data_IF_957297245799
#
_entry.id   IF_957297245799
#
_cell.length_a   1.000
_cell.length_b   1.000
_cell.length_c   1.000
_cell.angle_alpha   90.00
_cell.angle_beta   90.00
_cell.angle_gamma   90.00
#
_symmetry.space_group_name_H-M   'P 1'
#
loop_
_entity.id
_entity.type
_entity.pdbx_description
1 polymer ?
#
# COMPACT_ATOMS: atom_id res chain seq x y z
N UNK A 1 10.12 -22.52 -2.95
CA UNK A 1 9.56 -21.93 -2.15
C UNK A 1 10.37 -20.36 -2.54
N UNK A 2 9.86 -19.31 -2.22
CA UNK A 2 10.07 -18.09 -2.44
C UNK A 2 10.71 -17.24 -1.72
N UNK A 3 11.64 -16.71 -0.97
CA UNK A 3 11.76 -15.77 0.05
C UNK A 3 11.84 -14.48 -0.14
N UNK A 4 10.97 -13.43 0.59
CA UNK A 4 11.07 -11.91 0.23
C UNK A 4 11.62 -11.14 1.54
N UNK A 5 12.16 -10.18 1.23
CA UNK A 5 13.11 -9.73 2.33
C UNK A 5 12.88 -8.14 2.55
N UNK A 6 12.50 -7.10 2.96
CA UNK A 6 12.61 -6.04 3.09
C UNK A 6 13.38 -5.31 3.49
N UNK A 7 14.54 -3.90 2.83
CA UNK A 7 15.30 -4.02 3.12
C UNK A 7 15.49 -2.01 3.22
N UNK A 8 16.55 -1.77 4.12
CA UNK A 8 16.47 -0.36 4.31
C UNK A 8 16.63 0.40 2.92
N UNK A 9 17.00 0.07 2.13
CA UNK A 9 16.95 1.15 0.68
C UNK A 9 15.54 1.33 0.41
N UNK A 10 14.09 0.52 1.05
CA UNK A 10 13.47 1.01 0.42
C UNK A 10 13.00 -0.57 -0.83
N UNK A 11 13.94 -1.13 -0.78
CA UNK A 11 13.82 -2.10 -2.23
C UNK A 11 13.33 -3.80 -1.11
N UNK A 12 12.45 -4.56 -2.36
CA UNK A 12 12.13 -5.62 -1.39
C UNK A 12 13.11 -6.72 -2.74
N UNK A 13 13.82 -7.88 -2.01
CA UNK A 13 14.57 -8.86 -2.45
C UNK A 13 13.62 -10.26 -2.07
N UNK A 14 13.05 -10.76 -3.64
CA UNK A 14 12.83 -12.24 -3.69
C UNK A 14 13.76 -13.02 -3.80
N UNK A 15 13.72 -14.23 -3.45
CA UNK A 15 15.25 -15.20 -3.10
C UNK A 15 14.22 -16.29 -3.56
N UNK A 16 15.46 -17.00 -4.56
CA UNK A 16 15.39 -18.72 -3.89
C UNK A 16 15.68 -19.56 -2.82
N UNK A 17 14.68 -20.64 -2.90
CA UNK A 17 15.42 -21.39 -1.63
C UNK A 17 17.19 -21.99 -1.31
N UNK A 18 17.37 -21.73 -2.75
CA UNK A 18 18.93 -21.65 -2.72
C UNK A 18 20.05 -20.67 -2.37
N UNK A 19 19.20 -19.20 -1.85
CA UNK A 19 20.03 -17.80 -2.03
C UNK A 19 20.03 -17.12 -3.07
N UNK A 20 19.78 -17.66 -4.68
CA UNK A 20 19.78 -16.77 -5.76
C UNK A 20 18.65 -15.37 -5.58
N UNK A 21 19.40 -14.39 -5.85
CA UNK A 21 18.63 -13.53 -5.74
C UNK A 21 17.85 -13.71 -7.64
N UNK A 22 16.15 -13.28 -7.42
CA UNK A 22 15.48 -13.85 -8.61
C UNK A 22 14.80 -12.89 -9.05
N UNK A 23 14.67 -11.68 -7.90
CA UNK A 23 14.13 -10.48 -8.36
C UNK A 23 14.46 -9.27 -7.25
N UNK A 24 14.47 -7.99 -7.94
CA UNK A 24 14.59 -6.95 -6.62
C UNK A 24 13.44 -5.62 -7.18
N UNK A 25 12.74 -5.66 -6.30
CA UNK A 25 11.89 -4.70 -6.58
C UNK A 25 11.57 -3.31 -5.63
N UNK A 26 11.45 -2.40 -6.35
CA UNK A 26 11.50 -0.64 -6.20
C UNK A 26 10.36 -0.03 -5.85
N UNK A 27 10.08 0.67 -5.17
CA UNK A 27 8.28 1.41 -4.43
C UNK A 27 8.60 2.39 -6.25
N UNK A 28 7.49 2.19 -7.20
CA UNK A 28 7.25 3.29 -8.13
C UNK A 28 6.93 4.87 -7.65
N UNK A 29 5.80 4.37 -6.12
CA UNK A 29 4.93 5.69 -6.10
C UNK A 29 6.12 6.61 -5.95
N UNK A 30 5.41 8.23 -6.17
CA UNK A 30 6.58 9.54 -6.06
C UNK A 30 6.97 9.57 -4.83
N UNK A 31 6.30 9.13 -3.49
CA UNK A 31 6.54 9.42 -2.16
C UNK A 31 7.96 8.49 -1.80
N UNK A 32 8.44 8.84 -0.77
CA UNK A 32 10.20 8.48 -0.49
C UNK A 32 10.03 7.05 -0.37
N UNK A 33 11.20 6.79 -1.15
CA UNK A 33 11.28 5.26 -0.90
C UNK A 33 12.10 5.34 0.49
N UNK A 34 11.44 5.44 1.14
CA UNK A 34 11.99 4.90 2.28
C UNK A 34 11.59 3.43 3.27
N UNK A 35 12.73 3.09 4.20
CA UNK A 35 13.19 1.77 4.87
C UNK A 35 12.07 0.80 4.86
N UNK A 36 11.74 0.10 4.43
CA UNK A 36 10.98 -0.99 4.74
C UNK A 36 10.85 -1.80 5.90
N UNK A 37 10.13 -1.90 6.54
CA UNK A 37 10.25 -2.33 8.04
C UNK A 37 9.40 -3.58 8.10
N UNK A 38 8.25 -3.91 7.27
CA UNK A 38 7.35 -4.93 7.87
C UNK A 38 7.19 -5.74 6.63
N UNK A 39 6.97 -7.10 6.03
CA UNK A 39 6.04 -7.74 5.24
C UNK A 39 5.23 -8.57 5.64
N UNK A 40 4.34 -8.35 5.06
CA UNK A 40 3.50 -9.89 4.79
C UNK A 40 2.61 -10.37 3.65
N UNK A 41 2.06 -11.49 3.54
CA UNK A 41 1.71 -11.92 2.32
C UNK A 41 0.21 -13.05 2.58
N UNK A 42 -0.18 -13.27 1.73
CA UNK A 42 -1.51 -14.28 1.20
C UNK A 42 -1.09 -15.23 1.62
N UNK A 43 -1.94 -16.57 1.70
CA UNK A 43 -1.76 -17.82 2.07
C UNK A 43 -0.87 -18.14 0.61
N UNK A 44 -1.34 -17.82 -0.87
CA UNK A 44 -1.10 -18.44 -2.21
C UNK A 44 0.08 -17.45 -2.54
N UNK A 45 0.96 -16.30 -2.00
CA UNK A 45 1.93 -15.63 -1.96
C UNK A 45 1.50 -14.63 -3.30
N UNK A 46 0.19 -14.59 -3.81
CA UNK A 46 -0.41 -13.65 -5.07
C UNK A 46 -0.23 -12.19 -4.79
N UNK A 47 -0.05 -11.91 -3.12
CA UNK A 47 -0.21 -10.69 -2.95
C UNK A 47 0.58 -10.32 -1.98
N UNK A 48 1.60 -9.23 -1.82
CA UNK A 48 2.63 -8.61 -0.80
C UNK A 48 2.34 -7.24 -0.29
N UNK A 49 2.60 -7.37 1.07
CA UNK A 49 2.08 -6.35 1.59
C UNK A 49 3.57 -5.68 2.60
N UNK A 50 3.83 -4.44 1.73
CA UNK A 50 5.15 -3.68 3.00
C UNK A 50 4.55 -2.88 3.67
N UNK A 51 5.10 -2.41 4.70
CA UNK A 51 4.99 -1.32 5.62
C UNK A 51 6.93 -0.65 5.93
N UNK A 52 6.22 0.82 5.80
CA UNK A 52 7.64 1.42 5.49
C UNK A 52 7.84 2.41 7.04
N UNK A 53 8.70 2.68 7.09
CA UNK A 53 9.45 3.39 8.61
C UNK A 53 8.66 5.04 8.23
N UNK A 54 8.25 5.63 7.42
CA UNK A 54 7.73 6.60 7.22
C UNK A 54 5.71 6.36 7.56
N UNK A 55 5.58 4.78 7.35
CA UNK A 55 3.81 4.42 7.47
C UNK A 55 3.26 4.49 6.79
N UNK A 56 4.40 4.54 5.22
CA UNK A 56 3.22 3.63 4.22
C UNK A 56 3.20 2.17 4.10
N UNK A 57 1.72 1.74 3.53
CA UNK A 57 1.22 0.74 3.17
C UNK A 57 1.58 0.52 1.90
N UNK A 58 2.17 -0.51 1.26
CA UNK A 58 2.23 -0.48 -0.31
C UNK A 58 1.89 -2.59 -0.92
N UNK A 59 0.94 -2.71 -1.45
CA UNK A 59 0.60 -3.63 -1.90
C UNK A 59 1.26 -3.84 -3.39
N UNK A 60 1.65 -5.01 -3.42
CA UNK A 60 1.92 -5.53 -4.73
C UNK A 60 0.90 -6.94 -5.34
N UNK A 61 1.20 -6.79 -6.84
CA UNK A 61 0.59 -8.28 -7.65
C UNK A 61 1.70 -9.15 -7.53
N UNK A 62 1.93 -10.33 -7.38
CA UNK A 62 2.54 -10.98 -7.13
C UNK A 62 1.98 -12.46 -8.11
N UNK A 63 1.21 -12.63 -8.60
CA UNK A 63 -0.01 -13.71 -8.91
C UNK A 63 1.04 -13.71 -10.73
N UNK A 64 0.96 -13.15 -11.29
CA UNK A 64 1.73 -12.99 -12.72
C UNK A 64 3.18 -13.81 -12.39
N UNK A 65 3.82 -12.98 -11.64
CA UNK A 65 5.26 -13.91 -11.42
C UNK A 65 5.35 -15.21 -10.93
N UNK A 66 4.56 -15.91 -10.00
CA UNK A 66 4.56 -16.93 -9.64
C UNK A 66 3.53 -18.17 -11.07
N UNK A 67 2.23 -17.30 -11.76
CA UNK A 67 2.20 -18.40 -12.44
C UNK A 67 2.81 -18.64 -14.16
N UNK A 68 3.87 -17.78 -14.34
CA UNK A 68 4.89 -17.73 -15.22
C UNK A 68 6.67 -17.70 -15.15
N UNK A 69 7.02 -18.25 -14.47
CA UNK A 69 8.17 -17.21 -13.96
C UNK A 69 9.75 -16.95 -15.00
N UNK A 70 9.41 -18.42 -16.02
CA UNK A 70 10.23 -17.74 -17.37
C UNK A 70 9.79 -16.36 -18.44
N UNK A 71 8.77 -15.89 -17.98
CA UNK A 71 8.37 -14.94 -19.27
C UNK A 71 9.05 -13.53 -18.41
N UNK A 72 10.25 -12.96 -19.57
CA UNK A 72 11.07 -11.46 -18.85
C UNK A 72 9.91 -10.98 -18.64
N UNK A 73 8.50 -10.55 -19.16
CA UNK A 73 7.32 -9.46 -18.95
C UNK A 73 6.65 -9.70 -17.65
N UNK A 74 7.16 -10.57 -16.63
CA UNK A 74 6.52 -10.96 -15.53
C UNK A 74 7.02 -9.80 -14.34
N UNK A 75 5.98 -8.87 -14.46
CA UNK A 75 6.44 -7.29 -14.07
C UNK A 75 5.06 -7.60 -12.47
N UNK A 76 6.00 -7.54 -11.52
CA UNK A 76 5.66 -7.71 -9.98
C UNK A 76 4.71 -6.24 -10.20
N UNK A 77 3.82 -5.59 -10.15
CA UNK A 77 2.75 -4.75 -9.73
C UNK A 77 2.53 -4.01 -8.71
N UNK A 78 2.98 -2.61 -8.52
CA UNK A 78 2.38 -1.98 -6.87
C UNK A 78 1.02 -1.64 -7.40
N UNK A 79 0.08 -2.06 -6.97
CA UNK A 79 -1.32 -2.21 -6.67
C UNK A 79 -1.93 -0.71 -6.20
N UNK A 80 -1.20 -0.50 -5.07
CA UNK A 80 -1.66 0.63 -4.47
C UNK A 80 -0.77 0.82 -3.14
N UNK A 81 -0.62 2.37 -2.86
CA UNK A 81 0.54 2.93 -1.96
C UNK A 81 -0.49 3.46 -1.03
N UNK A 82 -0.54 3.91 0.13
CA UNK A 82 -1.40 4.53 1.23
C UNK A 82 -0.20 4.80 2.73
N UNK A 83 -1.00 5.90 2.99
CA UNK A 83 -0.29 6.21 4.13
C UNK A 83 -1.53 5.80 4.94
N UNK A 84 -0.40 4.87 6.02
CA UNK A 84 -1.53 4.19 7.18
C UNK A 84 -1.53 4.91 8.27
N UNK A 85 0.12 5.22 8.66
CA UNK A 85 0.23 5.97 9.81
C UNK A 85 1.42 6.89 9.58
N UNK A 86 1.06 7.70 11.15
CA UNK A 86 2.26 9.04 10.66
C UNK A 86 3.71 9.15 11.37
N UNK A 87 3.69 7.92 11.58
CA UNK A 87 5.02 6.88 11.76
C UNK A 87 4.99 5.37 11.43
N UNK A 88 6.73 5.06 11.82
CA UNK A 88 6.99 3.63 11.30
C UNK A 88 5.76 2.72 11.48
N UNK A 89 5.69 1.83 10.82
CA UNK A 89 4.85 0.65 10.80
C UNK A 89 5.72 -0.45 11.18
N UNK A 90 5.29 -1.07 12.30
CA UNK A 90 6.13 -1.99 13.10
C UNK A 90 5.99 -3.66 12.66
N UNK A 91 4.52 -3.62 12.50
CA UNK A 91 3.97 -4.90 11.62
C UNK A 91 3.02 -5.04 11.00
N UNK A 92 2.34 -5.57 10.30
CA UNK A 92 1.42 -5.90 9.35
C UNK A 92 0.99 -7.24 10.09
N UNK A 93 -0.46 -7.40 9.14
CA UNK A 93 -1.61 -8.80 9.86
C UNK A 93 -2.32 -8.56 8.40
N UNK A 94 -2.58 -9.21 7.63
CA UNK A 94 -3.37 -9.49 6.72
C UNK A 94 -4.86 -10.47 6.48
N UNK A 95 -5.47 -10.49 6.72
CA UNK A 95 -7.07 -11.23 6.91
C UNK A 95 -7.46 -11.08 5.93
N UNK A 96 -7.43 -12.57 5.13
CA UNK A 96 -7.65 -13.03 3.49
C UNK A 96 -8.82 -12.97 3.04
N UNK A 97 -9.91 -13.68 4.73
CA UNK A 97 -11.46 -13.89 4.41
C UNK A 97 -12.31 -12.99 3.95
N UNK A 98 -11.94 -11.66 5.12
CA UNK A 98 -12.53 -10.63 5.09
C UNK A 98 -11.53 -9.23 4.34
N UNK A 99 -10.73 -9.63 3.65
CA UNK A 99 -9.98 -8.83 2.84
C UNK A 99 -9.55 -7.83 3.81
N UNK A 100 -8.89 -7.55 5.17
CA UNK A 100 -8.31 -6.83 5.86
C UNK A 100 -7.52 -6.80 6.38
N UNK A 101 -6.55 -5.56 6.35
CA UNK A 101 -5.21 -5.65 6.64
C UNK A 101 -5.17 -4.83 8.15
N UNK A 102 -4.47 -5.71 9.86
CA UNK A 102 -4.28 -4.77 10.59
C UNK A 102 -2.99 -4.63 10.59
N UNK A 103 -2.61 -3.34 11.07
CA UNK A 103 -1.28 -2.94 10.89
C UNK A 103 -0.89 -1.91 12.27
N UNK A 104 0.29 -2.15 13.04
CA UNK A 104 0.80 -1.77 13.81
C UNK A 104 1.75 -0.98 13.80
N UNK A 105 2.00 0.53 14.95
CA UNK A 105 3.17 1.97 14.37
C UNK A 105 3.56 1.91 15.61
N UNK A 106 4.81 2.65 15.66
CA UNK A 106 5.49 3.65 16.57
C UNK A 106 5.10 4.28 17.00
N UNK A 107 3.57 5.40 16.13
CA UNK A 107 2.82 5.97 16.64
C UNK A 107 1.96 5.69 17.70
N UNK A 108 2.07 4.02 18.12
CA UNK A 108 1.31 3.98 19.28
C UNK A 108 -0.10 3.49 19.57
N UNK A 109 -0.66 3.71 17.78
CA UNK A 109 -2.08 2.37 17.45
C UNK A 109 -1.96 1.74 16.47
N UNK A 110 -2.83 0.78 16.65
CA UNK A 110 -3.31 -0.51 15.73
C UNK A 110 -4.20 -0.09 14.89
N UNK A 111 -4.41 -0.16 13.66
CA UNK A 111 -5.47 0.34 12.18
C UNK A 111 -5.79 -0.47 11.73
N UNK A 112 -7.18 -0.67 11.63
CA UNK A 112 -7.42 -1.80 10.20
C UNK A 112 -7.90 -0.98 9.16
N UNK A 113 -7.61 -1.79 7.46
CA UNK A 113 -7.73 -0.95 6.75
C UNK A 113 -8.22 -2.23 6.24
N UNK A 114 -9.04 -1.80 4.31
CA UNK A 114 -9.48 -2.76 3.68
C UNK A 114 -8.40 -2.81 2.68
N UNK A 115 -7.78 -4.29 2.58
CA UNK A 115 -6.78 -4.70 2.16
C UNK A 115 -6.35 -4.40 0.48
N UNK A 116 -7.80 -4.22 0.15
CA UNK A 116 -7.82 -4.02 -1.53
C UNK A 116 -7.95 -2.88 -2.02
N UNK A 117 -8.42 -1.56 -1.16
CA UNK A 117 -8.73 -0.11 -1.53
C UNK A 117 -7.68 0.71 -0.65
N UNK A 118 -7.19 0.04 0.77
CA UNK A 118 -6.87 0.83 1.74
C UNK A 118 -7.55 2.28 2.32
N UNK A 119 -8.89 1.80 2.00
CA UNK A 119 -9.78 2.78 3.12
C UNK A 119 -9.51 1.79 5.03
N UNK A 120 -9.75 3.32 5.88
CA UNK A 120 -10.01 3.35 6.89
C UNK A 120 -10.93 2.71 7.48
N UNK A 121 -10.53 1.44 8.38
CA UNK A 121 -12.35 1.35 9.48
C UNK A 121 -12.07 1.99 10.62
N UNK A 122 -11.01 2.20 11.13
CA UNK A 122 -10.76 3.09 12.70
C UNK A 122 -9.24 2.09 13.11
N UNK A 123 -9.34 2.87 14.56
CA UNK A 123 -7.96 2.19 15.19
C UNK A 123 -8.76 1.11 16.48
N UNK A 124 -7.91 0.36 17.24
CA UNK A 124 -8.23 -0.53 17.92
C UNK A 124 -8.23 0.67 19.38
N UNK A 125 -9.07 0.37 20.31
CA UNK A 125 -9.46 0.86 21.57
C UNK A 125 -10.35 2.32 20.66
N UNK A 126 -10.80 2.65 19.91
CA UNK A 126 -12.25 3.56 19.76
C UNK A 126 -13.16 3.09 20.08
N UNK A 127 -14.47 4.00 20.61
CA UNK A 127 -15.89 3.72 20.71
C UNK A 127 -16.37 3.30 20.01
N UNK A 128 -16.38 3.41 18.85
CA UNK A 128 -17.51 2.87 17.79
C UNK A 128 -16.73 1.45 17.14
N UNK A 129 -17.52 0.44 16.92
CA UNK A 129 -17.12 -0.40 16.17
C UNK A 129 -16.79 -0.90 14.97
N UNK A 130 -16.34 -1.87 14.67
CA UNK A 130 -15.89 -1.81 13.48
C UNK A 130 -16.85 -2.28 12.24
N UNK A 131 -17.11 -1.45 11.26
CA UNK A 131 -18.09 -1.95 10.59
C UNK A 131 -17.45 -2.11 8.93
N UNK A 132 -17.31 -3.52 9.03
CA UNK A 132 -16.12 -4.10 7.59
C UNK A 132 -17.25 -3.93 6.45
N UNK A 133 -18.50 -4.34 6.30
CA UNK A 133 -19.30 -4.64 4.98
C UNK A 133 -19.02 -2.60 4.38
N UNK A 134 -19.21 -1.68 5.34
CA UNK A 134 -19.07 -0.36 4.64
C UNK A 134 -18.17 -0.23 4.32
N UNK A 135 -17.83 -0.75 3.15
CA UNK A 135 -16.63 -0.08 2.10
C UNK A 135 -16.78 1.34 1.42
N UNK A 136 -18.11 1.78 1.51
CA UNK A 136 -18.40 3.03 0.75
C UNK A 136 -17.66 4.28 1.35
N UNK A 137 -17.42 4.35 2.26
CA UNK A 137 -17.21 5.77 3.55
C UNK A 137 -15.58 5.56 3.10
N UNK A 138 -15.11 6.23 2.18
CA UNK A 138 -13.90 6.61 2.87
C UNK A 138 -13.74 7.69 4.11
N UNK A 139 -13.27 7.00 5.01
CA UNK A 139 -13.13 7.90 6.14
C UNK A 139 -11.35 7.71 6.29
N UNK A 140 -10.40 9.01 6.55
CA UNK A 140 -8.95 9.04 6.85
C UNK A 140 -8.70 9.83 8.31
N UNK A 141 -7.62 8.53 9.20
CA UNK A 141 -7.58 8.92 10.25
C UNK A 141 -7.21 10.20 10.07
N UNK A 142 -7.64 11.16 11.60
CA UNK A 142 -7.15 12.78 11.78
C UNK A 142 -5.65 12.90 10.98
N UNK A 143 -4.92 12.34 11.97
CA UNK A 143 -3.25 12.36 11.53
C UNK A 143 -2.81 12.28 10.44
N UNK A 144 -3.13 11.79 9.17
CA UNK A 144 -2.92 11.48 8.13
C UNK A 144 -3.41 11.94 6.81
N UNK A 145 -2.50 13.40 6.53
CA UNK A 145 -2.83 14.25 5.62
C UNK A 145 -2.28 13.88 4.52
N UNK A 146 -2.98 12.55 3.63
CA UNK A 146 -2.19 12.08 2.52
C UNK A 146 -3.03 11.12 1.70
N UNK A 147 -4.19 11.10 0.96
CA UNK A 147 -4.79 9.59 0.70
C UNK A 147 -4.05 9.43 -0.99
N UNK A 148 -3.03 9.14 -1.36
CA UNK A 148 -2.55 8.34 -2.72
C UNK A 148 -2.83 6.85 -2.95
N UNK A 149 -4.55 6.85 -2.73
CA UNK A 149 -4.21 5.56 -3.63
C UNK A 149 -4.16 5.50 -5.09
N UNK A 150 -3.19 5.39 -5.36
CA UNK A 150 -2.52 5.36 -6.95
C UNK A 150 -2.47 4.29 -7.19
N UNK A 151 -3.79 3.74 -8.54
CA UNK A 151 -4.35 2.73 -8.96
C UNK A 151 -3.72 2.92 -10.55
N UNK A 152 -2.62 2.70 -10.51
CA UNK A 152 -2.11 2.88 -11.82
C UNK A 152 -2.33 1.21 -12.46
N UNK A 153 -3.49 1.10 -13.15
CA UNK A 153 -3.91 0.54 -14.58
C UNK A 153 -2.69 0.68 -15.43
N UNK A 154 -1.81 0.45 -15.95
CA UNK A 154 -0.71 0.79 -17.07
C UNK A 154 -1.34 0.75 -18.54
N UNK A 155 -2.27 1.89 -18.86
CA UNK A 155 -1.64 2.99 -20.09
C UNK A 155 -3.30 3.41 -20.22
N UNK A 156 -2.52 4.99 -20.55
CA UNK A 156 -2.79 5.46 -21.71
C UNK A 156 -2.53 6.96 -21.75
N UNK A 157 -1.75 7.58 -22.54
CA UNK A 157 -0.89 8.87 -22.03
C UNK A 157 -1.77 10.07 -21.29
N UNK A 158 -1.15 10.72 -20.55
CA UNK A 158 -1.36 12.23 -19.52
C UNK A 158 -1.59 12.93 -21.20
N UNK A 159 -2.78 13.24 -21.11
CA UNK A 159 -2.65 14.63 -21.89
C UNK A 159 -3.30 15.54 -20.36
N UNK A 160 -2.10 16.34 -20.33
CA UNK A 160 -2.27 17.67 -19.71
C UNK A 160 -3.35 18.53 -19.77
N UNK A 161 -4.72 18.21 -19.13
CA UNK A 161 -5.87 19.17 -19.15
C UNK A 161 -5.00 20.03 -17.76
N UNK A 162 -5.02 21.31 -18.53
CA UNK A 162 -4.67 22.70 -17.73
C UNK A 162 -5.69 22.94 -17.09
N UNK A 163 -6.08 22.80 -15.82
CA UNK A 163 -7.44 23.75 -15.55
C UNK A 163 -6.87 25.09 -15.00
N UNK A 164 -7.91 25.85 -15.38
CA UNK A 164 -7.67 27.79 -14.82
C UNK A 164 -8.83 27.51 -14.08
N UNK A 165 -8.24 28.53 -13.31
CA UNK A 165 -9.16 28.88 -12.07
C UNK A 165 -10.07 30.00 -12.53
N UNK A 166 -10.54 30.56 -12.60
CA UNK A 166 -11.53 31.16 -13.25
C UNK A 166 -11.58 32.22 -11.60
N UNK A 167 -11.16 32.58 -11.30
CA UNK A 167 -10.81 34.07 -10.00
C UNK A 167 -12.27 34.69 -10.47
N UNK A 168 -13.63 34.75 -9.79
CA UNK A 168 -14.46 35.59 -10.17
C UNK A 168 -14.65 36.27 -8.82
N UNK A 169 -13.99 37.64 -9.11
CA UNK A 169 -14.14 38.91 -7.90
C UNK A 169 -15.96 38.90 -8.06
N UNK A 170 -16.20 38.57 -6.38
CA UNK A 170 -17.85 39.44 -6.18
C UNK A 170 -17.58 40.91 -5.68
N UNK A 171 -18.07 41.45 -6.69
CA UNK A 171 -18.35 42.59 -6.50
C UNK A 171 -19.48 43.31 -6.77
N UNK A 172 -20.95 43.27 -5.75
CA UNK A 172 -22.04 43.71 -5.73
C UNK A 172 -22.30 44.24 -4.59
N UNK A 173 -22.25 45.65 -4.36
CA UNK A 173 -22.65 46.55 -3.55
C UNK A 173 -23.69 47.55 -3.97
#
# INVERSE_FOLDING_TARGET
PILASAHESGCIRLWSIQGNLMKELLPFSEHPSGPLTALCTDTFTKILLTGSKEGYIIRWNMATFLEEPRNRKNEIKEELCWKAHATEVVDLFFEEEKNVIATASIDGSVRLWHARTGYYFGYFGQSRKFELSDTSRLILPSDVSGFSAIIKEASKHTEKKKVIYPLILDRDK
#
